data_IF_883830255793
#
_entry.id   IF_883830255793
#
_cell.length_a   1.000
_cell.length_b   1.000
_cell.length_c   1.000
_cell.angle_alpha   90.00
_cell.angle_beta   90.00
_cell.angle_gamma   90.00
#
_symmetry.space_group_name_H-M   'P 1'
#
loop_
_entity.id
_entity.type
_entity.pdbx_description
1 polymer ?
#
# COMPACT_ATOMS: atom_id res chain seq x y z
N UNK A 1 26.64 -23.56 -12.38
CA UNK A 1 26.81 -23.22 -10.73
C UNK A 1 25.56 -22.82 -10.26
N UNK A 2 25.25 -23.24 -9.03
CA UNK A 2 24.02 -23.46 -8.77
C UNK A 2 23.84 -23.01 -7.46
N UNK A 3 22.96 -22.07 -6.97
CA UNK A 3 23.53 -21.35 -5.66
C UNK A 3 21.04 -21.13 -5.64
N UNK A 4 21.24 -20.31 -4.55
CA UNK A 4 19.51 -20.75 -3.89
C UNK A 4 19.69 -19.44 -3.03
N UNK A 5 18.49 -18.24 -3.13
CA UNK A 5 18.48 -16.99 -2.10
C UNK A 5 17.90 -17.13 -1.69
N UNK A 6 17.31 -17.00 -0.14
CA UNK A 6 16.42 -16.71 0.65
C UNK A 6 16.58 -15.42 1.57
N UNK A 7 15.51 -15.02 1.78
CA UNK A 7 15.24 -13.83 2.83
C UNK A 7 14.66 -14.48 4.23
N UNK A 8 15.46 -13.38 5.11
CA UNK A 8 15.61 -14.21 6.16
C UNK A 8 14.63 -13.02 7.24
N UNK A 9 14.44 -11.55 6.86
CA UNK A 9 13.65 -10.88 7.04
C UNK A 9 13.12 -9.77 6.12
N UNK A 10 11.93 -9.78 6.16
CA UNK A 10 11.25 -8.87 5.17
C UNK A 10 12.21 -7.25 5.55
N UNK A 11 12.39 -6.00 4.66
CA UNK A 11 12.55 -4.56 4.34
C UNK A 11 11.56 -4.21 5.95
N UNK A 12 12.16 -3.10 6.34
CA UNK A 12 11.13 -2.45 7.72
C UNK A 12 11.22 -0.78 7.28
N UNK A 13 11.82 -0.35 6.10
CA UNK A 13 12.03 0.78 5.95
C UNK A 13 10.74 1.40 5.39
N UNK A 14 10.55 2.69 5.30
CA UNK A 14 9.31 3.04 4.75
C UNK A 14 9.71 4.01 4.11
N UNK A 15 9.53 4.43 2.81
CA UNK A 15 10.45 5.44 1.57
C UNK A 15 8.87 6.22 1.26
N UNK A 16 7.66 5.84 1.29
CA UNK A 16 6.47 6.15 0.35
C UNK A 16 5.52 5.82 1.40
N UNK A 17 4.20 6.95 1.76
CA UNK A 17 3.23 6.41 2.52
C UNK A 17 2.19 7.53 2.04
N UNK A 18 1.15 7.35 1.49
CA UNK A 18 -0.07 7.79 1.06
C UNK A 18 -1.86 7.41 1.72
N UNK A 19 -2.48 8.00 1.68
CA UNK A 19 -3.98 7.78 2.22
C UNK A 19 -4.97 7.70 1.10
N UNK A 20 -5.48 6.88 0.89
CA UNK A 20 -6.32 6.13 -0.45
C UNK A 20 -7.65 5.50 0.23
N UNK A 21 -8.62 5.54 -0.50
CA UNK A 21 -9.86 4.41 -0.62
C UNK A 21 -9.16 2.82 -0.89
N UNK A 22 -8.02 2.30 -0.29
CA UNK A 22 -7.68 0.96 -0.64
C UNK A 22 -8.63 0.00 -0.79
N UNK A 23 -9.35 -0.19 0.04
CA UNK A 23 -10.19 -0.98 0.13
C UNK A 23 -11.93 -1.21 -0.33
N UNK A 24 -12.11 -0.05 -0.15
CA UNK A 24 -13.39 0.54 -0.44
C UNK A 24 -13.28 2.23 -0.58
N UNK A 25 -14.79 2.75 -0.68
CA UNK A 25 -14.87 3.95 -0.75
C UNK A 25 -15.37 4.77 0.36
N UNK A 26 -15.58 3.89 1.49
CA UNK A 26 -16.38 4.11 2.67
C UNK A 26 -15.08 4.96 3.42
N UNK A 27 -14.22 3.99 3.68
CA UNK A 27 -13.24 4.90 4.38
C UNK A 27 -11.62 4.49 3.77
N UNK A 28 -10.58 5.43 4.59
CA UNK A 28 -9.26 5.62 4.18
C UNK A 28 -8.46 4.59 4.82
N UNK A 29 -7.25 4.01 3.92
CA UNK A 29 -6.31 3.60 4.59
C UNK A 29 -5.04 3.89 4.45
N UNK A 30 -3.91 3.93 5.21
CA UNK A 30 -2.42 4.21 5.19
C UNK A 30 -2.28 3.14 4.24
N UNK A 31 -1.56 3.37 2.91
CA UNK A 31 -0.59 2.58 2.36
C UNK A 31 0.94 3.02 2.11
N UNK A 32 1.70 2.07 3.04
CA UNK A 32 2.96 2.76 2.71
C UNK A 32 4.08 1.80 2.13
N UNK A 33 4.88 2.13 1.40
CA UNK A 33 5.75 1.52 0.57
C UNK A 33 7.23 1.75 0.96
N UNK A 34 7.81 0.38 0.92
CA UNK A 34 9.37 0.22 1.32
C UNK A 34 10.26 -0.95 0.75
N UNK A 35 11.21 -0.18 -0.22
CA UNK A 35 11.95 -1.22 -0.70
C UNK A 35 11.10 -2.10 -1.81
N UNK A 36 10.99 -3.56 -1.84
CA UNK A 36 9.65 -4.04 -2.77
C UNK A 36 8.52 -4.52 -1.64
N UNK A 37 8.20 -3.81 -0.64
CA UNK A 37 7.57 -3.95 0.23
C UNK A 37 5.79 -3.22 -0.10
N UNK A 38 4.74 -3.69 -0.16
CA UNK A 38 3.73 -2.77 0.63
C UNK A 38 2.77 -2.85 1.46
N UNK A 39 2.75 -2.39 2.36
CA UNK A 39 1.94 -2.81 3.75
C UNK A 39 0.50 -1.64 3.83
N UNK A 40 -0.54 -2.11 4.35
CA UNK A 40 -2.16 -1.49 4.32
C UNK A 40 -2.25 -1.01 5.49
N UNK A 41 -2.52 -0.14 6.23
CA UNK A 41 -2.53 0.00 7.91
C UNK A 41 -4.19 0.55 7.58
N UNK A 42 -4.81 0.46 8.90
CA UNK A 42 -5.99 0.66 9.53
C UNK A 42 -5.58 1.42 10.49
N UNK A 43 -5.95 2.84 10.83
CA UNK A 43 -6.20 3.42 12.13
C UNK A 43 -7.48 3.19 13.03
N UNK A 44 -7.37 2.42 14.39
CA UNK A 44 -7.94 2.21 15.04
C UNK A 44 -7.69 2.71 16.32
N UNK A 45 -8.89 2.58 17.28
CA UNK A 45 -8.50 3.17 18.30
C UNK A 45 -7.44 2.12 19.45
N UNK A 46 -6.87 2.32 20.28
CA UNK A 46 -6.22 1.82 21.51
C UNK A 46 -6.78 2.04 22.39
N UNK A 47 -7.42 1.82 23.03
CA UNK A 47 -8.60 2.32 24.16
C UNK A 47 -9.58 0.90 24.38
N UNK A 48 -9.32 0.28 25.57
CA UNK A 48 -9.68 -0.80 26.48
C UNK A 48 -11.50 -0.71 26.34
N UNK A 49 -11.92 -1.58 25.68
CA UNK A 49 -13.19 -1.44 25.52
C UNK A 49 -13.97 -1.93 26.70
N UNK A 50 -13.54 -2.12 27.72
CA UNK A 50 -14.24 -1.91 29.38
C UNK A 50 -14.23 -0.94 30.30
N UNK A 51 -13.29 0.03 29.62
CA UNK A 51 -13.22 1.73 29.95
C UNK A 51 -14.33 2.79 29.27
N UNK A 52 -15.14 2.94 29.34
CA UNK A 52 -16.27 4.18 29.42
C UNK A 52 -15.08 5.26 29.66
N UNK A 53 -14.35 5.89 28.87
CA UNK A 53 -13.70 7.30 28.51
C UNK A 53 -14.52 7.92 27.94
N UNK A 54 -14.70 9.15 28.14
CA UNK A 54 -15.29 9.98 27.58
C UNK A 54 -14.33 10.59 26.28
N UNK A 55 -13.95 9.80 25.46
CA UNK A 55 -13.40 10.38 24.07
C UNK A 55 -14.31 12.01 22.97
N UNK A 56 -13.78 12.98 23.04
CA UNK A 56 -14.01 13.94 22.42
C UNK A 56 -13.41 14.42 21.28
N UNK A 57 -13.83 15.06 20.64
CA UNK A 57 -12.87 15.91 19.66
C UNK A 57 -11.24 16.36 20.27
N UNK A 58 -11.67 17.06 21.25
CA UNK A 58 -10.45 18.00 22.08
C UNK A 58 -9.46 16.08 22.75
N UNK A 59 -10.07 15.28 22.70
CA UNK A 59 -9.18 14.72 23.72
C UNK A 59 -9.69 13.30 23.12
N UNK A 60 -9.27 13.10 21.84
CA UNK A 60 -9.03 11.78 20.95
C UNK A 60 -8.63 10.53 21.81
N UNK A 61 -9.11 9.35 21.88
CA UNK A 61 -8.42 8.13 22.25
C UNK A 61 -7.32 7.95 21.30
N UNK A 62 -6.14 7.30 22.22
CA UNK A 62 -5.05 6.91 21.72
C UNK A 62 -4.95 6.06 20.59
N UNK A 63 -4.29 6.34 19.49
CA UNK A 63 -4.92 5.48 18.18
C UNK A 63 -3.29 4.43 17.94
N UNK A 64 -3.60 3.41 17.26
CA UNK A 64 -2.88 2.50 16.77
C UNK A 64 -3.04 2.18 15.37
N UNK A 65 -1.91 1.87 14.70
CA UNK A 65 -2.00 1.04 13.27
C UNK A 65 -2.03 0.01 13.36
N UNK A 66 -3.23 -0.87 12.82
CA UNK A 66 -3.02 -2.02 12.29
C UNK A 66 -2.59 -2.30 11.19
N UNK A 67 -1.61 -3.22 10.93
CA UNK A 67 -1.09 -3.52 9.73
C UNK A 67 -2.54 -4.66 8.77
N UNK A 68 -3.62 -4.49 8.32
CA UNK A 68 -4.14 -4.93 7.57
C UNK A 68 -3.86 -6.19 6.69
N UNK A 69 -2.96 -5.57 5.31
CA UNK A 69 -2.56 -6.62 4.31
C UNK A 69 -1.07 -5.89 4.14
N UNK A 70 -0.20 -6.74 3.46
CA UNK A 70 1.19 -6.71 3.22
C UNK A 70 1.48 -7.76 1.83
N UNK A 71 2.02 -6.91 0.81
CA UNK A 71 2.30 -7.53 -0.53
C UNK A 71 3.83 -7.20 -1.15
N UNK A 72 4.74 -8.13 -1.29
CA UNK A 72 5.87 -8.39 -1.78
C UNK A 72 5.76 -8.73 -3.24
N UNK A 73 6.74 -7.04 -4.14
CA UNK A 73 6.64 -6.85 -5.35
C UNK A 73 8.05 -7.73 -5.54
N UNK A 74 8.18 -7.39 -6.97
CA UNK A 74 9.75 -8.34 -7.16
C UNK A 74 10.39 -7.49 -8.15
N UNK A 75 10.27 -6.10 -7.46
CA UNK A 75 11.11 -4.48 -7.40
C UNK A 75 10.69 -4.09 -6.47
N UNK A 76 11.59 -2.94 -6.78
CA UNK A 76 11.83 -1.97 -5.63
C UNK A 76 11.05 -0.65 -5.94
N UNK A 77 9.94 -0.13 -4.88
CA UNK A 77 9.36 1.17 -5.64
C UNK A 77 10.05 2.46 -5.46
N UNK A 78 9.62 3.19 -6.71
CA UNK A 78 10.25 4.78 -7.09
C UNK A 78 9.78 5.44 -6.56
N UNK A 79 8.22 5.20 -6.37
CA UNK A 79 6.90 6.35 -6.03
C UNK A 79 5.96 5.63 -5.95
N UNK A 80 4.77 6.27 -5.36
CA UNK A 80 3.72 5.42 -5.07
C UNK A 80 2.43 6.79 -4.93
N UNK A 81 1.18 6.55 -5.88
CA UNK A 81 0.61 7.57 -6.02
C UNK A 81 -0.64 6.56 -5.96
N UNK A 82 -1.82 7.33 -5.66
CA UNK A 82 -3.38 6.38 -5.49
C UNK A 82 -3.90 7.73 -6.81
N UNK A 83 -4.80 6.93 -7.41
CA UNK A 83 -5.97 7.17 -8.41
C UNK A 83 -7.23 6.50 -8.14
N UNK A 84 -8.14 7.57 -8.08
CA UNK A 84 -9.61 7.38 -8.59
C UNK A 84 -9.96 7.12 -10.24
N UNK A 85 -10.34 5.45 -9.99
CA UNK A 85 -10.87 5.24 -11.89
C UNK A 85 -12.14 5.80 -11.85
N UNK A 86 -12.60 5.64 -13.08
CA UNK A 86 -14.44 6.16 -13.05
C UNK A 86 -14.81 4.96 -12.92
N UNK A 87 -16.08 4.46 -12.39
CA UNK A 87 -16.61 3.71 -11.90
C UNK A 87 -16.12 2.70 -10.68
N UNK A 88 -14.41 2.86 -10.39
CA UNK A 88 -13.94 1.88 -9.34
C UNK A 88 -14.64 1.95 -8.12
N UNK A 89 -15.25 0.58 -7.14
CA UNK A 89 -15.46 1.04 -5.83
C UNK A 89 -13.88 0.94 -5.02
N UNK A 90 -13.27 1.88 -5.56
CA UNK A 90 -11.66 1.99 -4.44
C UNK A 90 -11.06 2.29 -5.56
N UNK A 91 -9.45 3.06 -5.11
CA UNK A 91 -8.83 3.66 -5.54
C UNK A 91 -7.49 2.65 -5.83
N UNK A 92 -7.17 2.84 -7.07
CA UNK A 92 -6.32 2.01 -7.42
C UNK A 92 -4.78 2.78 -7.43
N UNK A 93 -3.84 1.95 -7.50
CA UNK A 93 -2.27 2.28 -6.40
C UNK A 93 -1.39 2.55 -8.34
N UNK A 94 -0.51 4.00 -7.94
CA UNK A 94 0.73 3.88 -9.15
C UNK A 94 1.74 3.43 -8.70
N UNK A 95 2.10 2.71 -9.44
CA UNK A 95 3.87 2.21 -8.69
C UNK A 95 4.86 2.53 -9.69
N UNK A 96 5.80 3.30 -9.54
CA UNK A 96 6.74 3.02 -10.37
C UNK A 96 8.17 2.28 -9.88
N UNK A 97 8.84 1.73 -10.92
CA UNK A 97 9.63 1.12 -10.45
C UNK A 97 10.85 1.50 -11.29
N UNK A 98 12.30 1.02 -10.83
CA UNK A 98 13.46 1.12 -11.46
C UNK A 98 13.40 1.01 -13.32
N UNK A 99 13.85 2.49 -14.26
CA UNK A 99 14.06 2.00 -15.40
C UNK A 99 13.01 2.23 -16.50
N UNK A 100 12.59 3.35 -15.35
CA UNK A 100 10.83 4.43 -16.16
C UNK A 100 9.91 3.13 -16.27
N UNK A 101 9.86 2.13 -15.40
CA UNK A 101 8.59 0.70 -15.49
C UNK A 101 7.53 1.54 -14.42
N UNK A 102 6.04 1.81 -15.14
CA UNK A 102 5.13 1.73 -14.27
C UNK A 102 4.08 1.00 -14.01
N UNK A 103 3.22 0.63 -12.55
CA UNK A 103 2.42 -0.48 -12.85
C UNK A 103 0.74 -0.05 -12.13
N UNK A 104 -0.38 -0.07 -12.88
CA UNK A 104 -1.17 0.29 -12.11
C UNK A 104 -2.18 -0.79 -11.68
N UNK A 105 -2.04 -0.94 -10.29
CA UNK A 105 -3.36 -1.97 -9.21
C UNK A 105 -3.65 -1.67 -8.42
N UNK A 106 -4.56 -2.67 -8.42
CA UNK A 106 -6.15 -2.47 -7.42
C UNK A 106 -6.14 -3.08 -6.31
N UNK A 107 -6.50 -3.44 -5.42
CA UNK A 107 -7.18 -4.45 -4.72
C UNK A 107 -7.97 -5.00 -4.59
N UNK A 108 -7.93 -6.26 -4.71
CA UNK A 108 -9.04 -7.94 -4.97
C UNK A 108 -9.71 -8.14 -3.44
N UNK A 109 -11.07 -7.59 -3.47
CA UNK A 109 -11.33 -8.39 -2.21
C UNK A 109 -11.41 -10.01 -2.41
N UNK A 110 -11.51 -10.65 -3.60
CA UNK A 110 -12.31 -12.11 -4.05
C UNK A 110 -10.92 -12.92 -3.15
N UNK A 111 -9.47 -12.27 -3.35
CA UNK A 111 -8.20 -13.02 -3.83
C UNK A 111 -7.65 -13.20 -2.37
N UNK A 112 -8.06 -11.67 -1.97
CA UNK A 112 -7.29 -10.77 -1.44
C UNK A 112 -5.62 -10.41 -1.64
N UNK A 113 -5.98 -9.42 -2.83
CA UNK A 113 -4.18 -9.47 -3.28
C UNK A 113 -4.50 -8.44 -4.58
N UNK A 114 -3.25 -7.43 -5.10
CA UNK A 114 -3.26 -6.94 -5.67
C UNK A 114 -3.50 -7.35 -7.09
N UNK A 115 -4.60 -6.89 -7.84
CA UNK A 115 -5.15 -7.47 -9.03
C UNK A 115 -3.97 -5.76 -10.26
N UNK A 116 -3.59 -6.72 -11.21
CA UNK A 116 -2.85 -5.32 -12.29
C UNK A 116 -3.94 -5.13 -13.02
N UNK A 117 -4.19 -3.78 -13.15
CA UNK A 117 -4.82 -3.30 -14.10
C UNK A 117 -4.34 -2.75 -15.52
N UNK A 118 -2.87 -2.04 -15.54
CA UNK A 118 -2.21 -1.89 -16.60
C UNK A 118 -0.64 -2.08 -15.99
N UNK A 119 0.05 -2.72 -16.91
CA UNK A 119 1.66 -1.93 -16.62
C UNK A 119 1.87 -1.48 -18.06
N UNK A 120 3.33 -0.72 -17.80
CA UNK A 120 3.46 0.91 -18.97
C UNK A 120 5.30 -0.03 -18.90
N UNK A 121 5.78 0.40 -19.66
CA UNK A 121 7.25 0.04 -20.29
C UNK A 121 7.10 1.27 -20.85
N UNK A 122 8.50 2.09 -20.22
CA UNK A 122 9.13 3.26 -21.16
C UNK A 122 10.58 3.14 -21.51
N UNK A 123 11.46 2.51 -20.95
CA UNK A 123 12.83 1.98 -22.01
C UNK A 123 13.08 1.84 -22.98
N UNK A 124 12.92 3.42 -23.80
CA UNK A 124 13.34 3.27 -25.77
C UNK A 124 14.28 3.67 -25.09
N UNK A 125 15.53 3.19 -26.41
CA UNK A 125 16.61 3.73 -26.13
C UNK A 125 16.40 4.90 -27.05
N UNK A 126 15.84 6.05 -27.77
CA UNK A 126 15.01 6.87 -28.73
C UNK A 126 14.97 7.80 -27.04
N UNK A 127 14.90 6.95 -25.88
CA UNK A 127 13.82 8.16 -24.76
C UNK A 127 15.24 8.65 -23.54
N UNK A 128 16.92 8.34 -23.86
CA UNK A 128 17.56 8.28 -22.92
C UNK A 128 18.57 9.49 -23.30
#
# INVERSE_FOLDING_TARGET
MFSISKYTHPPTGVEHAISCHFFNRSEKSLVVAGANIIRVFRLIPDADPKKKDKYTEKHPPKMKLECVCTFTLFGNVMSLQSVALASSPRDALLLSFRDAKLSVVEYDPEVHDLRTLSLHYFEDDEMR
#
